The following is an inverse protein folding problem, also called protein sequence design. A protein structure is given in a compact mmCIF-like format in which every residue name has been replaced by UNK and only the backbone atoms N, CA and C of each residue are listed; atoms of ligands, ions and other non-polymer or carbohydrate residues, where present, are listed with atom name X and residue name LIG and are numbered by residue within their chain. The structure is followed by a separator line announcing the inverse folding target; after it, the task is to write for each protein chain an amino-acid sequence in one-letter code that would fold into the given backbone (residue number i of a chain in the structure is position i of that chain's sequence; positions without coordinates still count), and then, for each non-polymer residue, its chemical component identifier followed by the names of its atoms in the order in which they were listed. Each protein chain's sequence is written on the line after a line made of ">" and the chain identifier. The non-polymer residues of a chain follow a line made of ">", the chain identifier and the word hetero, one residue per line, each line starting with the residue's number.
data_IF_333325528922
#
_entry.id   IF_333325528922
#
_cell.length_a   1.000
_cell.length_b   1.000
_cell.length_c   1.000
_cell.angle_alpha   90.00
_cell.angle_beta   90.00
_cell.angle_gamma   90.00
#
_symmetry.space_group_name_H-M   'P 1'
#
loop_
_entity.id
_entity.type
_entity.pdbx_description
1 polymer ?
#
# COMPACT_ATOMS: atom_id res chain seq x y z
N UNK A 1 3.03 -12.00 7.21
CA UNK A 1 1.83 -11.77 8.21
C UNK A 1 1.11 -10.36 7.93
N UNK A 2 2.44 -9.00 8.04
CA UNK A 2 2.17 -7.53 7.61
C UNK A 2 1.38 -7.82 6.38
N UNK A 3 1.80 -8.01 5.28
CA UNK A 3 0.70 -7.77 4.32
C UNK A 3 -0.54 -8.15 3.88
N UNK A 4 -0.88 -9.43 5.03
CA UNK A 4 -2.27 -10.02 4.72
C UNK A 4 -3.03 -9.22 5.47
N UNK A 5 -2.03 -8.46 6.66
CA UNK A 5 -3.25 -7.68 7.38
C UNK A 5 -3.54 -6.58 6.85
N UNK A 6 -2.75 -5.98 6.35
CA UNK A 6 -3.00 -4.67 4.97
C UNK A 6 -4.10 -4.88 4.37
N UNK A 7 -3.83 -5.90 3.36
CA UNK A 7 -4.42 -6.15 2.39
C UNK A 7 -6.24 -6.31 2.93
N UNK A 8 -5.94 -6.90 4.31
CA UNK A 8 -7.56 -7.34 4.62
C UNK A 8 -8.09 -5.96 5.26
N UNK A 9 -7.47 -4.76 5.87
CA UNK A 9 -7.96 -3.79 6.23
C UNK A 9 -8.43 -2.75 5.25
N UNK A 10 -7.64 -2.74 4.21
CA UNK A 10 -8.23 -1.72 2.44
C UNK A 10 -9.64 -2.72 1.99
N UNK A 11 -9.17 -4.07 1.83
CA UNK A 11 -10.86 -4.92 1.38
C UNK A 11 -11.60 -5.21 2.51
N UNK A 12 -11.62 -4.71 3.47
CA UNK A 12 -12.40 -5.05 4.37
C UNK A 12 -13.99 -5.15 4.12
N UNK A 13 -14.20 -3.99 3.31
CA UNK A 13 -15.81 -3.71 2.89
C UNK A 13 -16.08 -4.71 1.93
N UNK A 14 -14.69 -5.46 1.23
CA UNK A 14 -15.81 -6.66 -0.07
C UNK A 14 -15.53 -8.32 1.05
N UNK A 15 -14.81 -7.93 1.73
CA UNK A 15 -14.82 -9.45 2.62
C UNK A 15 -15.22 -9.80 3.54
N UNK A 16 -15.28 -8.72 4.51
CA UNK A 16 -15.97 -9.03 5.51
C UNK A 16 -17.73 -9.84 5.37
N UNK A 17 -18.29 -10.67 6.35
CA UNK A 17 -19.33 -11.55 5.93
C UNK A 17 -18.78 -12.46 4.91
N UNK A 18 -18.07 -12.33 3.86
CA UNK A 18 -18.27 -13.87 2.94
C UNK A 18 -17.03 -14.66 3.17
N UNK A 19 -16.85 -15.83 3.28
CA UNK A 19 -15.70 -17.02 3.44
C UNK A 19 -14.79 -16.65 1.85
N UNK A 20 -13.48 -16.43 2.33
CA UNK A 20 -12.78 -16.46 1.00
C UNK A 20 -11.32 -17.31 1.55
N UNK A 21 -10.10 -17.37 0.72
CA UNK A 21 -9.29 -18.40 0.93
C UNK A 21 -7.64 -17.13 0.45
N UNK A 22 -6.66 -16.74 1.75
CA UNK A 22 -5.58 -16.15 1.88
C UNK A 22 -4.83 -17.19 1.13
N UNK A 23 -3.88 -16.96 -0.21
CA UNK A 23 -2.65 -17.41 -0.48
C UNK A 23 -1.76 -16.95 0.12
N UNK A 24 -0.29 -17.65 0.54
CA UNK A 24 0.78 -16.94 0.65
C UNK A 24 1.99 -18.28 0.30
N UNK A 25 3.34 -17.51 -0.04
CA UNK A 25 4.10 -18.56 -0.13
C UNK A 25 4.97 -18.44 0.72
N UNK A 26 4.58 -17.44 2.04
CA UNK A 26 5.00 -17.24 3.34
C UNK A 26 4.97 -18.88 4.24
N UNK A 27 5.80 -20.12 4.67
CA UNK A 27 5.00 -20.90 5.38
C UNK A 27 4.94 -20.63 6.53
N UNK A 28 5.86 -19.73 7.10
CA UNK A 28 5.72 -19.18 8.67
C UNK A 28 4.44 -18.58 8.93
N UNK A 29 4.17 -18.24 7.99
CA UNK A 29 2.60 -17.68 7.94
C UNK A 29 1.33 -18.36 7.71
N UNK A 30 1.44 -19.40 7.09
CA UNK A 30 0.38 -20.36 6.99
C UNK A 30 0.16 -21.23 8.26
N UNK A 31 1.82 -21.13 9.06
CA UNK A 31 1.17 -21.72 10.36
C UNK A 31 0.13 -20.62 11.50
N UNK A 32 0.67 -19.53 11.07
CA UNK A 32 -0.33 -18.74 12.66
C UNK A 32 -1.41 -19.07 13.31
N UNK A 33 -2.22 -19.45 12.52
CA UNK A 33 -3.71 -19.80 13.60
C UNK A 33 -2.99 -20.98 14.33
N UNK A 34 -2.11 -21.52 14.05
CA UNK A 34 -1.70 -22.90 15.00
C UNK A 34 -0.31 -22.28 16.26
N UNK A 35 -0.09 -21.41 16.01
CA UNK A 35 1.41 -20.53 16.53
C UNK A 35 1.00 -20.52 18.65
N UNK A 36 1.42 -21.59 19.40
CA UNK A 36 1.36 -21.54 20.58
C UNK A 36 1.76 -20.12 21.41
N UNK A 37 2.72 -19.33 20.75
CA UNK A 37 3.15 -18.48 21.67
C UNK A 37 3.21 -17.37 20.75
N UNK A 38 2.40 -16.05 20.80
CA UNK A 38 2.23 -14.90 19.82
C UNK A 38 2.92 -13.80 20.71
N UNK A 39 3.51 -13.24 19.97
CA UNK A 39 4.39 -11.78 20.44
C UNK A 39 3.02 -10.99 20.66
N UNK A 40 3.43 -9.74 21.45
CA UNK A 40 2.06 -8.37 21.46
C UNK A 40 1.52 -8.28 20.19
N UNK A 41 2.24 -7.98 19.12
CA UNK A 41 1.79 -7.27 17.78
C UNK A 41 1.27 -8.59 16.89
N UNK A 42 1.37 -9.77 17.24
CA UNK A 42 0.87 -11.37 16.48
C UNK A 42 -0.34 -11.22 17.40
N UNK A 43 -0.55 -11.08 18.28
CA UNK A 43 -1.64 -11.42 19.89
C UNK A 43 -2.67 -10.17 18.56
N UNK A 44 -2.32 -9.23 18.48
CA UNK A 44 -3.54 -7.72 17.84
C UNK A 44 -3.63 -8.45 16.39
N UNK A 45 -2.84 -8.86 15.84
CA UNK A 45 -3.08 -9.12 14.11
C UNK A 45 -3.94 -10.58 14.16
N UNK A 46 -3.82 -11.64 15.39
CA UNK A 46 -5.02 -12.55 15.20
C UNK A 46 -6.44 -11.93 15.96
N UNK A 47 -6.59 -11.47 16.97
CA UNK A 47 -7.78 -10.30 17.27
C UNK A 47 -8.41 -9.79 15.89
N UNK A 48 -7.64 -9.33 14.92
CA UNK A 48 -8.32 -8.63 13.78
C UNK A 48 -8.46 -9.58 12.94
N UNK A 49 -7.89 -10.81 12.15
CA UNK A 49 -8.11 -11.69 11.90
C UNK A 49 -9.59 -12.15 11.54
N UNK A 50 -9.87 -12.14 13.01
CA UNK A 50 -10.85 -13.33 14.16
C UNK A 50 -12.09 -12.59 13.16
N UNK A 51 -12.15 -11.39 13.00
CA UNK A 51 -13.25 -10.94 12.19
C UNK A 51 -13.70 -11.18 10.63
N UNK A 52 -13.00 -11.78 10.58
CA UNK A 52 -13.40 -12.60 8.82
C UNK A 52 -13.13 -13.97 8.68
N UNK A 53 -13.92 -14.54 7.87
CA UNK A 53 -14.03 -16.01 7.67
C UNK A 53 -12.88 -16.33 6.21
N UNK A 54 -11.73 -17.15 6.77
CA UNK A 54 -10.79 -17.22 6.14
C UNK A 54 -10.42 -18.45 5.93
N UNK A 55 -9.84 -19.27 5.03
CA UNK A 55 -8.19 -20.21 4.95
C UNK A 55 -7.23 -19.31 4.59
N UNK A 56 -6.52 -20.50 5.09
CA UNK A 56 -5.03 -19.93 4.80
C UNK A 56 -4.14 -20.86 4.28
N UNK A 57 -4.23 -20.53 2.84
CA UNK A 57 -2.86 -22.11 2.34
C UNK A 57 -1.93 -21.41 1.37
N UNK A 58 -0.61 -22.60 1.55
CA UNK A 58 0.53 -21.70 1.34
C UNK A 58 0.34 -22.59 -0.06
N UNK A 59 0.75 -21.46 -1.15
CA UNK A 59 1.58 -21.45 -2.55
C UNK A 59 2.79 -21.54 -2.79
N UNK A 60 3.33 -22.17 -3.60
CA UNK A 60 4.80 -22.23 -4.25
C UNK A 60 5.19 -20.75 -4.35
N UNK A 61 6.13 -20.01 -3.86
CA UNK A 61 6.40 -18.60 -4.66
C UNK A 61 6.92 -18.83 -6.38
N UNK A 62 7.24 -19.92 -7.01
CA UNK A 62 7.43 -19.49 -8.54
C UNK A 62 5.79 -19.78 -8.97
N UNK A 63 4.74 -19.93 -8.03
CA UNK A 63 3.18 -19.68 -8.92
C UNK A 63 2.84 -18.48 -7.92
N UNK A 64 3.22 -17.82 -7.17
CA UNK A 64 2.62 -16.48 -6.49
C UNK A 64 3.58 -14.81 -7.59
N UNK A 65 3.76 -15.20 -8.18
CA UNK A 65 4.92 -14.16 -9.27
C UNK A 65 4.15 -13.10 -9.38
N UNK A 66 2.92 -12.88 -9.80
CA UNK A 66 1.82 -11.71 -9.31
C UNK A 66 1.49 -11.41 -8.06
N UNK A 67 1.75 -11.77 -7.30
CA UNK A 67 1.64 -10.90 -6.08
C UNK A 67 3.03 -10.05 -5.24
N UNK A 68 4.18 -11.25 -5.59
CA UNK A 68 5.36 -10.73 -5.47
C UNK A 68 5.67 -9.71 -6.17
N UNK A 69 5.41 -9.62 -7.53
CA UNK A 69 6.04 -8.18 -8.73
C UNK A 69 5.07 -7.36 -8.12
N UNK A 70 4.00 -7.37 -7.48
CA UNK A 70 3.37 -6.26 -7.23
C UNK A 70 4.07 -6.32 -5.31
N UNK A 71 4.42 -6.91 -4.39
CA UNK A 71 5.49 -7.05 -3.65
C UNK A 71 6.33 -5.81 -3.58
N UNK A 72 7.08 -5.93 -5.11
CA UNK A 72 8.30 -5.43 -5.27
C UNK A 72 8.38 -3.94 -5.84
N UNK A 73 7.27 -3.67 -6.30
CA UNK A 73 6.71 -2.35 -7.06
C UNK A 73 7.21 -1.05 -6.60
N UNK A 74 7.38 -1.04 -5.39
CA UNK A 74 8.01 -0.17 -4.11
C UNK A 74 9.67 0.24 -4.42
N UNK A 75 10.47 -0.72 -4.98
CA UNK A 75 11.34 -0.56 -6.02
C UNK A 75 11.54 0.26 -7.71
N UNK A 76 10.24 -0.43 -7.82
CA UNK A 76 10.14 0.24 -9.78
C UNK A 76 9.54 1.39 -9.14
N UNK A 77 9.19 2.38 -8.16
CA UNK A 77 8.40 3.89 -7.49
C UNK A 77 10.04 4.43 -7.82
N UNK A 78 11.28 3.63 -7.11
CA UNK A 78 12.76 4.53 -7.32
C UNK A 78 12.76 4.80 -9.08
N UNK A 79 12.22 3.75 -9.93
CA UNK A 79 12.93 3.62 -11.12
C UNK A 79 11.88 4.20 -12.09
N UNK A 80 10.56 5.14 -11.59
CA UNK A 80 9.82 5.95 -11.69
C UNK A 80 10.41 7.81 -11.66
N UNK A 81 11.51 7.33 -10.57
CA UNK A 81 11.72 8.87 -10.17
C UNK A 81 12.96 9.11 -11.49
N UNK A 82 12.29 10.08 -12.46
CA UNK A 82 13.48 11.01 -13.42
C UNK A 82 14.86 11.17 -12.98
N UNK A 83 16.06 9.88 -12.84
CA UNK A 83 16.88 10.37 -12.40
C UNK A 83 17.51 11.19 -13.49
N UNK A 84 17.90 12.86 -13.32
CA UNK A 84 18.46 13.53 -14.23
C UNK A 84 17.85 14.96 -13.52
N UNK A 85 18.64 16.20 -14.05
CA UNK A 85 18.12 18.21 -13.27
C UNK A 85 16.91 18.08 -13.85
N UNK A 86 16.09 17.51 -15.36
CA UNK A 86 15.15 17.69 -15.70
C UNK A 86 13.86 18.30 -14.64
N UNK A 87 13.80 17.78 -13.38
CA UNK A 87 13.54 17.59 -12.12
C UNK A 87 13.42 19.05 -11.39
N UNK A 88 14.57 19.99 -11.24
CA UNK A 88 15.86 20.85 -11.27
C UNK A 88 15.35 22.06 -11.81
N UNK A 89 15.23 21.70 -12.77
CA UNK A 89 15.39 22.83 -14.68
C UNK A 89 13.83 23.01 -14.16
N UNK A 90 12.85 22.40 -14.33
CA UNK A 90 11.55 22.46 -14.24
C UNK A 90 10.81 23.64 -12.88
N UNK A 91 11.99 23.42 -12.15
CA UNK A 91 11.35 23.88 -10.44
C UNK A 91 12.06 25.07 -10.87
N UNK A 92 13.17 25.52 -11.22
CA UNK A 92 13.69 26.76 -11.31
C UNK A 92 12.90 27.53 -12.67
N UNK A 93 12.63 26.96 -13.66
CA UNK A 93 11.83 27.70 -14.70
C UNK A 93 10.53 27.72 -13.99
N UNK A 94 9.49 27.11 -13.10
CA UNK A 94 8.54 27.76 -12.17
C UNK A 94 8.70 28.73 -11.44
N UNK A 95 9.85 29.41 -11.09
CA UNK A 95 10.05 30.59 -10.00
C UNK A 95 10.30 31.41 -11.04
N UNK A 96 10.30 31.49 -12.27
CA UNK A 96 10.28 32.84 -13.51
C UNK A 96 9.02 32.65 -13.78
N UNK A 97 7.83 31.73 -14.01
CA UNK A 97 6.60 31.86 -14.48
C UNK A 97 5.60 32.14 -13.59
N UNK A 98 5.45 34.05 -13.74
CA UNK A 98 3.82 34.68 -12.92
C UNK A 98 2.72 33.56 -12.68
N UNK A 99 2.24 33.31 -13.53
CA UNK A 99 1.22 32.07 -13.07
C UNK A 99 1.37 31.07 -12.03
N UNK A 100 2.87 30.54 -12.48
CA UNK A 100 2.99 29.25 -11.39
C UNK A 100 3.54 30.09 -10.18
N UNK A 101 4.15 31.16 -10.22
CA UNK A 101 4.22 31.55 -8.71
C UNK A 101 2.56 31.93 -8.21
N UNK A 102 1.55 32.33 -8.86
CA UNK A 102 0.62 32.57 -8.19
C UNK A 102 -0.16 31.71 -7.42
N UNK A 103 -0.28 30.96 -8.15
CA UNK A 103 -0.75 29.27 -7.95
C UNK A 103 -0.26 28.87 -6.79
N UNK A 104 1.46 29.06 -6.44
CA UNK A 104 1.85 28.46 -5.32
C UNK A 104 1.94 29.35 -4.33
N UNK A 105 1.67 30.66 -4.42
CA UNK A 105 0.92 31.76 -3.14
C UNK A 105 -0.36 30.69 -3.13
N UNK A 106 -1.16 30.80 -3.67
CA UNK A 106 -2.55 30.21 -3.76
C UNK A 106 -2.57 28.92 -2.42
N UNK A 107 -1.91 28.06 -2.94
CA UNK A 107 -1.46 26.86 -2.35
C UNK A 107 -0.84 26.75 -0.96
N UNK A 108 -0.06 27.52 -0.97
CA UNK A 108 0.86 28.31 0.60
C UNK A 108 -0.27 28.76 1.38
N UNK A 109 -0.96 29.74 0.31
CA UNK A 109 -2.62 30.31 1.59
C UNK A 109 -3.47 29.37 1.82
N UNK A 110 -3.62 28.03 1.44
CA UNK A 110 -4.91 26.87 1.52
C UNK A 110 -5.41 26.72 0.89
N UNK A 111 -5.61 28.00 -0.12
CA UNK A 111 -6.62 28.27 -1.20
C UNK A 111 -7.00 27.13 -2.51
N UNK A 112 -6.18 25.98 -2.48
CA UNK A 112 -6.34 25.00 -3.27
C UNK A 112 -7.95 24.38 -3.98
N UNK A 113 -8.63 24.74 -3.04
CA UNK A 113 -10.34 24.25 -3.38
C UNK A 113 -10.99 24.56 -4.06
N UNK A 114 -10.43 25.86 -4.61
CA UNK A 114 -11.33 26.34 -5.92
C UNK A 114 -11.11 25.63 -7.11
N UNK A 115 -10.76 24.97 -7.58
CA UNK A 115 -10.48 24.24 -8.89
C UNK A 115 -11.05 23.09 -8.92
N UNK A 116 -12.13 22.67 -7.92
CA UNK A 116 -12.69 21.05 -8.37
C UNK A 116 -13.79 21.12 -8.02
N UNK A 117 -14.64 22.03 -8.58
CA UNK A 117 -16.59 22.51 -8.67
C UNK A 117 -16.80 23.04 -9.72
N UNK A 118 -16.91 21.97 -10.80
CA UNK A 118 -18.16 21.88 -11.79
C UNK A 118 -17.88 20.40 -11.65
#
# INVERSE_FOLDING_TARGET
>A
MTAVVHCLRIWRHYLLGSHFTIKTDNVATSYFQTQKKLSPKQARWQDFLAEFDYTLEYKLGKANVVADALSRKAELAALSIAKGEIKGRIKEGLEHDPMARELVNLCTQGKTKQFWVE
#
